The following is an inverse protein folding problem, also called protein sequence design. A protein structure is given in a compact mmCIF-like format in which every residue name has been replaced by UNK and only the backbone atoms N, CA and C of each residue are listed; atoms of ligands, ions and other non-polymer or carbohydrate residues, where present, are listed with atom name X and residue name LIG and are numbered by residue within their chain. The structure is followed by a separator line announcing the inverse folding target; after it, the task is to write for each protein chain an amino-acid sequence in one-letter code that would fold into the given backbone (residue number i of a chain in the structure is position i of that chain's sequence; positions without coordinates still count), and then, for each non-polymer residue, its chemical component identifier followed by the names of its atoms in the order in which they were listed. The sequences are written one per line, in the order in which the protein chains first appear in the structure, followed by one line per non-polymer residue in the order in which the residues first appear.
data_IF_282978675590
#
_entry.id   IF_282978675590
#
_cell.length_a   1.000
_cell.length_b   1.000
_cell.length_c   1.000
_cell.angle_alpha   90.00
_cell.angle_beta   90.00
_cell.angle_gamma   90.00
#
_symmetry.space_group_name_H-M   'P 1'
#
loop_
_entity.id
_entity.type
_entity.pdbx_description
1 polymer ?
#
# COMPACT_ATOMS: atom_id res chain seq x y z
N UNK A 1 2.88 6.80 -7.84
CA UNK A 1 1.61 6.46 -7.73
C UNK A 1 2.02 5.32 -8.83
N UNK A 2 1.42 3.90 -9.21
CA UNK A 2 1.36 3.82 -10.20
C UNK A 2 -0.01 2.89 -10.57
N UNK A 3 -0.56 1.90 -11.28
CA UNK A 3 -1.36 1.13 -11.86
C UNK A 3 -1.76 0.02 -11.67
N UNK A 4 -0.73 -0.54 -12.61
CA UNK A 4 0.18 -1.91 -12.38
C UNK A 4 1.38 -2.73 -11.50
N UNK A 5 1.26 -3.50 -11.08
CA UNK A 5 2.35 -4.57 -10.47
C UNK A 5 3.51 -4.43 -11.22
N UNK A 6 3.64 -4.71 -12.23
CA UNK A 6 4.70 -5.37 -13.72
C UNK A 6 4.83 -4.18 -14.37
N UNK A 7 5.77 -4.44 -15.37
CA UNK A 7 6.21 -3.69 -16.60
C UNK A 7 7.39 -2.70 -15.71
N UNK A 8 7.74 -2.11 -16.79
CA UNK A 8 8.82 -1.44 -16.56
C UNK A 8 8.45 0.16 -15.73
N UNK A 9 6.95 0.39 -15.82
CA UNK A 9 6.73 1.74 -15.24
C UNK A 9 5.31 1.01 -13.75
N UNK A 10 5.41 -0.53 -13.90
CA UNK A 10 4.57 -0.99 -12.50
C UNK A 10 5.87 -0.92 -11.30
N UNK A 11 4.57 -1.12 -10.07
CA UNK A 11 5.09 -0.97 -8.85
C UNK A 11 6.99 -1.63 -8.41
N UNK A 12 6.64 -2.44 -8.90
CA UNK A 12 7.46 -3.60 -8.06
C UNK A 12 8.94 -3.06 -9.05
N UNK A 13 9.19 -2.85 -10.24
CA UNK A 13 10.34 -1.87 -11.05
C UNK A 13 10.62 -0.66 -10.63
N UNK A 14 9.78 0.02 -10.37
CA UNK A 14 9.60 1.70 -9.79
C UNK A 14 10.09 1.39 -8.07
N UNK A 15 9.51 0.58 -7.49
CA UNK A 15 10.20 0.23 -6.40
C UNK A 15 11.65 0.13 -6.79
N UNK A 16 11.93 -0.90 -7.01
CA UNK A 16 13.71 -1.43 -7.02
C UNK A 16 14.60 -0.27 -7.28
N UNK A 17 13.53 0.66 -8.76
CA UNK A 17 15.03 1.74 -9.03
C UNK A 17 14.90 2.41 -8.15
N UNK A 18 13.60 3.27 -7.55
CA UNK A 18 13.88 4.38 -6.09
C UNK A 18 15.27 3.74 -5.24
N UNK A 19 14.58 2.62 -4.80
CA UNK A 19 15.21 2.09 -3.67
C UNK A 19 16.78 1.77 -3.81
N UNK A 20 17.07 1.94 -5.48
CA UNK A 20 18.41 2.08 -6.17
C UNK A 20 19.21 3.50 -5.82
N UNK A 21 18.70 4.29 -5.23
CA UNK A 21 19.36 5.76 -4.84
C UNK A 21 19.42 5.74 -3.82
N UNK A 22 18.76 4.85 -2.71
CA UNK A 22 18.92 4.57 -0.86
C UNK A 22 20.53 3.96 -0.96
N UNK A 23 21.35 4.52 -0.31
CA UNK A 23 23.07 4.54 -0.37
C UNK A 23 23.46 3.89 0.71
N UNK A 24 22.20 3.08 1.46
CA UNK A 24 22.34 2.30 2.83
C UNK A 24 22.71 0.66 1.82
N UNK A 25 23.28 -0.12 2.58
CA UNK A 25 24.06 -1.22 2.21
C UNK A 25 22.12 -2.14 2.18
N UNK A 26 21.97 -3.47 1.29
CA UNK A 26 21.07 -4.16 0.73
C UNK A 26 21.00 -5.14 2.14
N UNK A 27 20.23 -5.46 2.64
CA UNK A 27 20.48 -6.99 3.43
C UNK A 27 19.09 -7.89 2.77
N UNK A 28 19.52 -8.69 1.78
CA UNK A 28 18.50 -9.65 1.44
C UNK A 28 18.24 -10.86 2.50
N UNK A 29 16.83 -10.89 2.19
CA UNK A 29 15.84 -11.69 2.80
C UNK A 29 14.74 -12.69 1.96
N UNK A 30 15.07 -13.51 2.01
CA UNK A 30 14.68 -14.40 0.32
C UNK A 30 14.61 -13.90 -0.87
N UNK A 31 13.79 -13.06 -1.30
CA UNK A 31 13.52 -12.32 -2.86
C UNK A 31 13.91 -11.17 -2.59
N UNK A 32 14.01 -10.60 -1.74
CA UNK A 32 13.64 -8.78 -1.51
C UNK A 32 14.71 -8.71 -0.75
N UNK A 33 14.88 -7.34 -1.16
CA UNK A 33 16.31 -6.34 -0.53
C UNK A 33 15.86 -5.69 0.46
N UNK A 34 15.90 -5.18 1.58
CA UNK A 34 15.60 -4.26 2.21
C UNK A 34 16.98 -3.34 2.75
N UNK A 35 17.16 -2.10 2.78
CA UNK A 35 17.86 -1.30 3.22
C UNK A 35 17.17 -0.75 4.47
N UNK A 36 17.69 -0.28 5.19
CA UNK A 36 17.71 0.91 6.62
C UNK A 36 17.53 2.30 5.73
N UNK A 37 16.59 3.27 5.68
CA UNK A 37 15.48 4.47 5.58
C UNK A 37 14.22 4.40 4.34
N UNK A 38 14.88 2.62 3.73
CA UNK A 38 12.96 2.05 3.07
C UNK A 38 11.91 2.26 4.13
N UNK A 39 11.03 3.67 2.86
CA UNK A 39 9.75 3.78 3.53
C UNK A 39 8.53 2.46 2.91
N UNK A 40 8.42 1.91 3.87
CA UNK A 40 7.26 0.77 3.99
C UNK A 40 5.71 0.76 4.00
N UNK A 41 5.08 0.20 3.40
CA UNK A 41 3.43 0.22 4.30
C UNK A 41 3.73 -1.39 4.13
N UNK A 42 2.28 -1.55 5.71
CA UNK A 42 2.08 -2.96 5.96
C UNK A 42 1.07 -3.80 5.08
N UNK A 43 1.18 -4.39 4.87
CA UNK A 43 0.23 -5.57 3.77
C UNK A 43 -0.32 -6.85 4.42
N UNK A 44 0.47 -7.48 5.75
CA UNK A 44 0.43 -8.54 5.85
C UNK A 44 -0.50 -8.59 7.83
N UNK A 45 -1.25 -7.32 8.22
CA UNK A 45 -1.38 -7.38 9.44
C UNK A 45 -2.19 -8.60 10.49
N UNK A 46 -2.19 -9.37 9.85
CA UNK A 46 -2.79 -10.24 11.07
C UNK A 46 -1.89 -10.37 12.38
N UNK A 47 -0.57 -10.61 12.13
CA UNK A 47 -0.05 -10.15 13.48
C UNK A 47 -0.22 -9.25 14.24
N UNK A 48 -0.44 -8.43 13.80
CA UNK A 48 -0.48 -7.00 14.73
C UNK A 48 -1.75 -6.35 14.58
N UNK A 49 -2.41 -7.23 14.18
CA UNK A 49 -3.91 -6.49 14.27
C UNK A 49 -4.75 -6.43 15.62
N UNK A 50 -5.33 -5.74 15.97
CA UNK A 50 -5.87 -4.24 14.91
C UNK A 50 -4.66 -3.05 15.05
N UNK A 51 -3.77 -3.69 16.21
CA UNK A 51 -2.84 -2.14 16.10
C UNK A 51 -2.10 -1.82 14.96
N UNK A 52 -1.39 -2.40 14.39
CA UNK A 52 -1.19 -2.14 13.42
C UNK A 52 -2.09 -2.87 12.08
N UNK A 53 -2.00 -1.89 11.40
CA UNK A 53 -3.39 -2.43 10.23
C UNK A 53 -2.95 -1.96 8.41
N UNK A 54 -3.54 -2.90 7.54
CA UNK A 54 -3.26 -2.95 6.31
C UNK A 54 -2.67 -1.00 5.78
N UNK A 55 -2.13 -1.21 5.07
CA UNK A 55 -1.64 0.36 4.58
C UNK A 55 -1.07 1.35 5.61
N UNK A 56 -0.91 0.98 6.74
CA UNK A 56 -0.15 1.52 8.20
C UNK A 56 1.75 2.21 7.37
N UNK A 57 1.78 3.42 7.94
CA UNK A 57 3.31 3.78 6.64
C UNK A 57 4.28 3.20 8.05
N UNK A 58 5.29 2.91 7.49
CA UNK A 58 6.60 3.23 8.29
C UNK A 58 7.93 3.48 7.37
N UNK A 59 9.12 3.21 8.18
CA UNK A 59 10.40 3.14 7.90
C UNK A 59 11.55 2.46 8.53
N UNK A 60 12.12 1.80 7.69
CA UNK A 60 13.54 0.82 8.38
C UNK A 60 14.35 1.89 8.92
N UNK A 61 14.21 1.80 10.12
CA UNK A 61 15.43 2.10 11.03
C UNK A 61 16.65 1.06 11.45
N UNK A 62 16.61 0.05 11.53
CA UNK A 62 17.82 -1.23 11.64
C UNK A 62 17.01 -2.13 10.80
N UNK A 63 18.07 -3.18 10.33
CA UNK A 63 18.32 -4.33 9.86
C UNK A 63 19.27 -5.20 10.53
N UNK A 64 18.82 -6.32 11.43
CA UNK A 64 20.03 -7.16 11.80
C UNK A 64 19.38 -8.39 11.48
N UNK A 65 20.42 -9.09 10.68
CA UNK A 65 20.06 -10.76 10.13
C UNK A 65 20.95 -11.45 10.60
N UNK A 66 20.36 -13.01 11.46
CA UNK A 66 21.51 -14.07 11.48
C UNK A 66 21.20 -14.90 10.56
N UNK A 67 21.57 -16.54 10.46
CA UNK A 67 21.52 -17.48 9.67
C UNK A 67 20.02 -17.91 9.65
N UNK A 68 19.18 -17.70 10.53
CA UNK A 68 17.89 -18.49 11.41
C UNK A 68 16.97 -17.13 11.22
N UNK A 69 16.91 -16.37 11.44
CA UNK A 69 16.12 -14.98 11.20
C UNK A 69 16.55 -13.63 11.18
N UNK A 70 15.59 -12.84 10.84
CA UNK A 70 15.66 -11.41 10.14
C UNK A 70 14.95 -10.53 11.15
N UNK A 71 15.54 -9.55 11.95
CA UNK A 71 15.00 -8.81 12.94
C UNK A 71 14.97 -7.13 11.88
N UNK A 72 13.84 -6.50 12.67
CA UNK A 72 13.19 -4.96 11.65
C UNK A 72 13.15 -4.44 12.83
N UNK A 73 14.10 -3.23 12.56
CA UNK A 73 12.91 -1.88 13.75
C UNK A 73 12.45 -0.76 12.94
N UNK A 74 11.44 -0.62 12.71
CA UNK A 74 10.11 0.03 12.47
C UNK A 74 9.96 1.61 12.95
N UNK A 75 10.24 2.40 12.35
CA UNK A 75 9.60 3.79 12.77
C UNK A 75 8.52 3.58 11.88
N UNK A 76 7.16 3.78 12.72
CA UNK A 76 5.52 3.82 12.39
C UNK A 76 5.59 5.45 12.10
N UNK A 77 4.17 5.77 11.44
CA UNK A 77 4.06 7.30 11.19
C UNK A 77 2.89 7.72 12.33
N UNK A 78 2.32 6.65 13.24
CA UNK A 78 2.27 6.91 14.55
C UNK A 78 2.42 6.61 15.69
N UNK A 79 2.16 7.01 16.90
CA UNK A 79 2.14 6.94 18.16
C UNK A 79 1.16 5.74 18.82
N UNK A 80 2.09 4.51 19.44
CA UNK A 80 1.20 3.18 19.96
C UNK A 80 1.73 3.64 21.42
N UNK A 81 0.80 3.27 22.17
CA UNK A 81 1.23 3.55 23.78
C UNK A 81 1.27 1.53 24.47
N UNK A 82 2.34 1.80 25.96
CA UNK A 82 2.81 0.45 25.99
C UNK A 82 2.10 -0.35 26.13
N UNK A 83 0.62 -0.02 26.90
CA UNK A 83 -0.46 -0.83 27.31
C UNK A 83 -1.01 -1.23 26.37
N UNK A 84 -1.45 -0.96 24.69
CA UNK A 84 -1.85 -1.53 24.45
C UNK A 84 -1.07 -2.59 22.86
N UNK A 85 0.34 -1.46 23.14
CA UNK A 85 1.52 -3.02 22.24
C UNK A 85 1.52 -4.29 23.45
N UNK A 86 0.79 -3.97 24.55
CA UNK A 86 0.98 -5.38 25.59
C UNK A 86 0.23 -6.78 24.70
N UNK A 87 0.97 -8.00 24.76
CA UNK A 87 0.59 -9.12 24.23
C UNK A 87 0.67 -9.14 22.53
N UNK A 88 1.65 -8.20 21.96
CA UNK A 88 1.41 -8.18 20.60
C UNK A 88 3.19 -8.57 20.32
N UNK A 89 3.26 -9.47 19.36
CA UNK A 89 4.60 -10.31 18.93
C UNK A 89 5.62 -9.28 18.31
N UNK A 90 6.13 -8.21 19.03
CA UNK A 90 6.98 -7.32 18.86
C UNK A 90 7.47 -6.46 19.87
N UNK A 91 8.49 -5.88 20.04
CA UNK A 91 9.02 -4.75 20.97
C UNK A 91 8.51 -3.52 20.82
N UNK A 92 8.23 -2.44 21.88
CA UNK A 92 7.70 -1.37 21.67
C UNK A 92 9.37 -0.67 22.63
N UNK A 93 9.82 0.08 20.96
CA UNK A 93 11.28 0.57 21.70
C UNK A 93 11.07 2.24 22.29
N UNK A 94 11.42 2.76 23.40
CA UNK A 94 10.88 3.93 24.02
C UNK A 94 11.97 5.03 22.78
N UNK A 95 11.95 6.19 22.14
CA UNK A 95 12.30 7.03 21.70
C UNK A 95 12.04 8.25 22.24
N UNK A 96 12.75 8.74 23.34
CA UNK A 96 12.89 10.04 23.76
C UNK A 96 12.12 10.71 22.39
N UNK A 97 13.13 11.22 21.47
CA UNK A 97 13.13 12.78 20.35
C UNK A 97 12.05 12.57 19.31
N UNK A 98 11.28 11.17 19.37
CA UNK A 98 10.18 10.98 18.12
C UNK A 98 8.50 11.18 18.96
N UNK A 99 7.80 11.72 18.07
CA UNK A 99 6.47 11.21 18.32
C UNK A 99 5.83 9.74 17.85
N UNK A 100 6.69 9.55 17.13
CA UNK A 100 6.30 8.15 16.46
C UNK A 100 6.94 7.16 17.20
N UNK A 101 6.27 5.85 17.33
CA UNK A 101 6.61 4.79 17.32
C UNK A 101 7.37 4.15 17.32
N UNK A 102 8.70 3.31 17.79
CA UNK A 102 9.20 2.31 16.74
C UNK A 102 9.10 0.79 17.86
N UNK A 103 8.46 -0.15 16.79
CA UNK A 103 9.04 -1.30 17.10
C UNK A 103 10.27 -2.06 16.41
N UNK A 104 10.16 -3.23 16.93
CA UNK A 104 11.31 -4.24 16.41
C UNK A 104 10.05 -5.76 16.99
N UNK A 105 10.15 -6.47 15.56
CA UNK A 105 10.31 -7.66 15.26
C UNK A 105 10.96 -8.70 14.39
N UNK A 106 10.77 -10.07 14.51
CA UNK A 106 11.67 -10.68 14.05
C UNK A 106 11.09 -11.32 12.99
N UNK A 107 11.43 -11.61 11.69
CA UNK A 107 10.78 -13.17 11.15
C UNK A 107 11.73 -14.26 10.69
N UNK A 108 11.33 -15.30 10.91
CA UNK A 108 11.76 -16.30 11.34
C UNK A 108 12.21 -16.98 9.12
N UNK A 109 13.24 -17.65 9.06
CA UNK A 109 13.26 -18.09 7.75
C UNK A 109 12.62 -19.82 7.62
N UNK A 110 11.56 -19.32 6.46
CA UNK A 110 10.85 -20.74 6.51
C UNK A 110 12.05 -22.46 6.39
N UNK A 111 11.53 -23.06 6.93
CA UNK A 111 12.52 -24.34 7.05
C UNK A 111 12.29 -25.12 5.69
N UNK A 112 13.23 -25.56 5.15
CA UNK A 112 13.81 -26.52 3.69
C UNK A 112 12.80 -27.60 3.66
N UNK A 113 12.40 -27.88 5.15
CA UNK A 113 10.84 -29.17 5.13
C UNK A 113 9.43 -28.64 4.69
N UNK A 114 8.73 -29.84 3.53
CA UNK A 114 7.39 -29.83 3.30
C UNK A 114 6.30 -29.40 4.67
N UNK A 115 6.46 -29.11 5.63
CA UNK A 115 5.42 -28.99 6.73
C UNK A 115 4.73 -27.74 6.74
N UNK A 116 3.71 -27.61 6.07
CA UNK A 116 2.71 -26.97 6.13
C UNK A 116 2.51 -25.92 7.33
N UNK A 117 3.25 -25.00 8.32
CA UNK A 117 3.29 -24.45 9.24
C UNK A 117 3.33 -23.15 8.80
N UNK A 118 1.77 -22.93 8.52
CA UNK A 118 1.64 -21.40 8.21
C UNK A 118 1.59 -20.31 9.11
N UNK A 119 2.67 -20.17 9.85
CA UNK A 119 3.06 -19.57 10.88
C UNK A 119 3.51 -17.84 10.47
N UNK A 120 2.37 -17.27 10.63
CA UNK A 120 2.64 -15.45 10.84
C UNK A 120 3.90 -14.91 11.15
N UNK A 121 4.87 -15.73 11.78
CA UNK A 121 6.21 -14.81 11.97
C UNK A 121 7.32 -15.69 11.21
N UNK A 122 6.79 -16.00 10.00
CA UNK A 122 7.77 -16.48 8.39
C UNK A 122 7.65 -15.74 7.80
N UNK A 123 6.05 -14.76 7.67
CA UNK A 123 6.24 -13.53 6.56
C UNK A 123 6.56 -12.11 7.19
N UNK A 124 7.35 -11.21 6.09
CA UNK A 124 7.68 -9.91 6.11
C UNK A 124 5.83 -9.38 6.20
N UNK A 125 5.28 -8.78 7.26
CA UNK A 125 4.04 -8.18 7.10
C UNK A 125 4.61 -6.57 6.49
N UNK A 126 5.35 -6.72 5.61
CA UNK A 126 5.22 -4.97 4.77
C UNK A 126 6.22 -5.51 3.70
N UNK A 127 5.75 -4.23 2.80
CA UNK A 127 6.14 -4.39 1.23
C UNK A 127 7.24 -2.68 1.46
N UNK A 128 8.15 -2.92 0.76
CA UNK A 128 9.05 -1.32 0.63
C UNK A 128 8.02 -0.69 -0.74
N UNK A 129 7.91 0.41 -0.36
CA UNK A 129 6.63 1.47 -0.48
C UNK A 129 7.24 2.82 -1.09
N UNK A 130 8.66 3.04 -1.65
CA UNK A 130 8.61 4.71 -2.79
C UNK A 130 7.54 4.57 -3.75
N UNK A 131 7.25 3.47 -4.37
CA UNK A 131 5.91 3.72 -5.41
C UNK A 131 4.73 2.45 -4.22
N UNK A 132 3.43 3.13 -4.64
CA UNK A 132 2.38 2.71 -4.23
C UNK A 132 1.12 2.01 -5.48
N UNK A 133 0.36 1.43 -5.57
CA UNK A 133 -0.91 0.97 -6.12
C UNK A 133 -1.62 2.31 -5.76
N UNK A 134 -2.47 2.81 -6.80
CA UNK A 134 -3.34 3.54 -6.25
C UNK A 134 -4.62 3.06 -5.62
N UNK A 135 -4.90 1.94 -5.47
CA UNK A 135 -5.51 1.54 -4.40
C UNK A 135 -5.23 1.04 -3.23
N UNK A 136 -3.85 0.64 -3.23
CA UNK A 136 -3.27 0.50 -1.28
C UNK A 136 -3.28 2.14 -1.18
N UNK A 137 -2.97 3.18 -1.92
CA UNK A 137 -2.96 4.65 -1.79
C UNK A 137 -4.35 5.03 -0.95
N UNK A 138 -5.51 3.95 -1.09
CA UNK A 138 -7.23 4.68 -0.75
C UNK A 138 -7.17 5.25 1.14
N UNK A 139 -7.78 6.40 1.50
CA UNK A 139 -7.32 6.56 2.52
C UNK A 139 -6.06 7.27 3.04
N UNK A 140 -5.04 7.27 2.64
CA UNK A 140 -3.53 7.60 2.86
C UNK A 140 -3.78 8.99 1.82
N UNK A 141 -2.84 9.83 2.15
CA UNK A 141 -2.35 11.20 2.16
C UNK A 141 -0.91 11.35 2.01
N UNK A 142 -0.31 12.28 1.24
CA UNK A 142 0.82 12.34 0.89
C UNK A 142 1.18 13.98 0.10
N UNK A 143 2.33 14.57 1.07
CA UNK A 143 2.49 16.13 0.66
C UNK A 143 2.69 16.25 -0.79
N UNK A 144 3.52 15.17 -1.57
CA UNK A 144 3.54 15.19 -2.88
C UNK A 144 3.69 14.29 -2.83
N UNK A 145 2.31 14.10 -4.59
CA UNK A 145 2.51 12.75 -5.21
C UNK A 145 2.66 13.22 -6.95
N UNK A 146 3.04 11.85 -7.23
CA UNK A 146 3.97 11.82 -9.05
C UNK A 146 2.88 10.36 -9.17
N UNK A 147 1.89 10.91 -10.45
CA UNK A 147 0.95 9.51 -11.23
C UNK A 147 1.87 9.21 -12.22
N UNK A 148 1.89 7.77 -12.57
CA UNK A 148 2.27 7.60 -14.09
C UNK A 148 1.15 6.56 -14.55
N UNK A 149 0.88 7.20 -15.64
CA UNK A 149 -0.10 6.42 -16.43
C UNK A 149 0.44 6.12 -18.15
N UNK A 150 0.67 5.20 -18.15
CA UNK A 150 0.74 4.72 -19.77
C UNK A 150 0.22 4.27 -20.58
N UNK A 151 -0.35 4.50 -21.96
CA UNK A 151 -0.96 4.17 -22.91
C UNK A 151 -1.61 2.36 -22.77
N UNK A 152 -0.56 1.55 -22.59
CA UNK A 152 -0.88 -0.20 -21.78
C UNK A 152 -1.88 -0.02 -20.79
N UNK A 153 -2.42 0.95 -19.95
CA UNK A 153 -2.96 0.92 -18.94
C UNK A 153 -4.68 2.18 -19.28
N UNK A 154 -4.17 3.22 -19.61
CA UNK A 154 -5.14 4.01 -20.10
C UNK A 154 -6.94 3.57 -19.81
N UNK A 155 -7.36 2.19 -20.67
CA UNK A 155 -8.45 1.51 -20.74
C UNK A 155 -8.77 0.96 -18.86
N UNK A 156 -7.98 0.74 -18.13
CA UNK A 156 -7.95 0.89 -16.83
C UNK A 156 -8.58 2.15 -15.75
N UNK A 157 -8.36 3.25 -16.44
CA UNK A 157 -8.16 4.64 -15.84
C UNK A 157 -9.79 5.13 -15.54
N UNK A 158 -10.54 5.26 -14.80
CA UNK A 158 -11.88 4.77 -14.99
C UNK A 158 -11.58 6.57 -13.85
N UNK A 159 -12.71 7.24 -14.04
CA UNK A 159 -12.94 8.59 -13.74
C UNK A 159 -12.49 8.24 -12.03
N UNK A 160 -13.17 7.46 -11.02
CA UNK A 160 -13.13 6.80 -9.98
C UNK A 160 -11.65 6.45 -9.57
N UNK A 161 -10.73 6.24 -10.27
CA UNK A 161 -9.47 5.38 -9.96
C UNK A 161 -8.95 6.73 -9.96
N UNK A 162 -8.91 7.41 -11.06
CA UNK A 162 -8.22 8.70 -11.38
C UNK A 162 -8.59 9.84 -10.12
N UNK A 163 -9.40 10.23 -9.88
CA UNK A 163 -10.05 10.74 -8.71
C UNK A 163 -9.46 10.66 -7.42
N UNK A 164 -9.40 9.09 -7.52
CA UNK A 164 -8.67 8.57 -5.84
C UNK A 164 -7.09 9.47 -5.57
N UNK A 165 -6.91 8.59 -7.35
CA UNK A 165 -5.15 8.84 -7.51
C UNK A 165 -4.62 10.63 -6.87
N UNK A 166 -5.33 11.64 -7.59
CA UNK A 166 -4.86 13.01 -7.69
C UNK A 166 -5.78 13.43 -6.37
N UNK A 167 -6.65 13.00 -5.63
CA UNK A 167 -6.78 13.40 -4.35
C UNK A 167 -6.05 12.98 -3.35
N UNK A 168 -4.99 12.57 -3.46
CA UNK A 168 -3.80 11.85 -2.39
C UNK A 168 -2.79 12.75 -2.13
N UNK A 169 -2.63 14.29 -3.27
CA UNK A 169 -2.42 15.00 -3.03
C UNK A 169 -2.18 16.27 -2.31
N UNK A 170 -1.56 16.36 -1.24
CA UNK A 170 -1.79 17.75 0.01
C UNK A 170 -1.37 19.19 -0.84
N UNK A 171 -0.04 18.95 -1.36
CA UNK A 171 0.48 20.25 -2.06
C UNK A 171 0.50 20.00 -3.23
N UNK A 172 1.55 18.96 -3.81
CA UNK A 172 1.78 18.85 -5.07
C UNK A 172 1.44 17.91 -5.84
N UNK A 173 1.10 18.07 -6.71
CA UNK A 173 0.60 16.78 -7.65
C UNK A 173 1.33 17.21 -9.35
N UNK A 174 2.11 15.96 -9.57
CA UNK A 174 2.69 15.61 -11.15
C UNK A 174 1.94 14.42 -11.76
N UNK A 175 1.41 14.83 -13.03
CA UNK A 175 1.36 13.45 -13.60
C UNK A 175 2.26 12.62 -14.82
N UNK A 176 2.53 12.00 -15.59
CA UNK A 176 3.55 11.27 -16.22
C UNK A 176 2.51 10.30 -17.45
N UNK A 177 2.49 11.42 -17.98
CA UNK A 177 1.68 11.16 -19.09
C UNK A 177 1.65 11.62 -20.32
N UNK A 178 1.52 10.46 -21.79
CA UNK A 178 1.98 11.21 -23.10
C UNK A 178 0.85 11.92 -23.24
N UNK A 179 1.17 13.21 -24.30
CA UNK A 179 -0.40 13.89 -24.86
C UNK A 179 -1.56 12.85 -25.78
N UNK A 180 -1.45 11.98 -25.90
CA UNK A 180 -2.14 10.26 -26.18
C UNK A 180 -3.17 10.40 -25.39
N UNK A 181 -2.47 9.61 -24.24
CA UNK A 181 -3.48 9.10 -23.16
C UNK A 181 -3.86 10.57 -22.02
N UNK A 182 -2.83 11.38 -22.27
CA UNK A 182 -3.59 12.23 -21.68
C UNK A 182 -5.51 12.46 -22.25
N UNK A 183 -5.36 12.77 -23.62
CA UNK A 183 -6.51 13.14 -24.32
C UNK A 183 -7.60 11.78 -23.99
N UNK A 184 -7.07 10.95 -24.24
CA UNK A 184 -7.59 9.74 -23.91
C UNK A 184 -8.74 9.31 -22.64
N UNK A 185 -7.89 9.71 -21.62
CA UNK A 185 -8.35 9.73 -20.01
C UNK A 185 -9.41 10.99 -19.93
N UNK A 186 -8.72 11.91 -20.34
CA UNK A 186 -10.21 13.04 -20.33
C UNK A 186 -11.23 13.25 -20.82
N UNK A 187 -11.35 12.64 -22.23
CA UNK A 187 -12.62 12.45 -22.60
C UNK A 187 -13.46 11.33 -22.23
N UNK A 188 -12.84 10.24 -21.99
CA UNK A 188 -13.28 9.14 -21.10
C UNK A 188 -13.94 9.84 -19.81
N UNK A 189 -14.30 10.66 -19.48
CA UNK A 189 -14.51 11.44 -18.32
C UNK A 189 -15.86 12.08 -18.85
N UNK A 190 -16.15 12.08 -20.41
CA UNK A 190 -17.21 12.68 -20.24
C UNK A 190 -18.88 12.06 -19.75
N UNK A 191 -19.37 12.64 -19.06
CA UNK A 191 -20.95 12.42 -18.71
C UNK A 191 -21.30 10.99 -18.37
N UNK A 192 -20.84 10.50 -17.53
CA UNK A 192 -21.82 9.17 -16.96
C UNK A 192 -23.39 9.12 -17.05
N UNK A 193 -23.90 8.47 -18.55
CA UNK A 193 -25.28 8.62 -18.45
C UNK A 193 -25.76 7.81 -17.13
N UNK A 194 -26.49 8.22 -16.60
CA UNK A 194 -27.14 7.60 -15.82
C UNK A 194 -28.59 7.01 -15.58
N UNK A 195 -28.62 7.36 -17.27
CA UNK A 195 -29.96 6.67 -17.58
C UNK A 195 -30.36 5.86 -17.63
N UNK A 196 -29.36 4.72 -17.42
CA UNK A 196 -29.76 2.83 -17.35
C UNK A 196 -29.85 2.54 -15.66
N UNK A 197 -29.29 3.39 -14.67
CA UNK A 197 -28.96 3.05 -13.24
C UNK A 197 -30.52 3.72 -13.20
N UNK A 198 -31.26 4.44 -13.12
CA UNK A 198 -31.89 5.34 -12.85
C UNK A 198 -33.56 4.37 -13.61
N UNK A 199 -33.11 3.85 -14.42
CA UNK A 199 -34.33 2.95 -14.84
C UNK A 199 -34.43 1.96 -14.18
N UNK A 200 -33.32 1.20 -13.91
CA UNK A 200 -33.27 0.09 -13.23
C UNK A 200 -34.19 0.10 -11.58
N UNK A 201 -33.35 1.73 -11.27
CA UNK A 201 -33.84 1.84 -9.85
C UNK A 201 -35.41 2.19 -9.80
N UNK A 202 -36.20 2.48 -10.96
CA UNK A 202 -37.54 2.88 -11.27
C UNK A 202 -38.58 1.69 -11.02
N UNK A 203 -37.33 0.73 -11.82
CA UNK A 203 -38.10 -0.64 -12.20
C UNK A 203 -38.00 -1.37 -10.86
N UNK A 204 -37.20 -1.81 -9.88
CA UNK A 204 -37.40 -2.23 -8.52
C UNK A 204 -38.03 -1.06 -7.58
N UNK A 205 -38.39 -0.02 -7.64
CA UNK A 205 -39.62 1.02 -6.65
C UNK A 205 -40.52 -0.06 -7.46
N UNK A 206 -40.94 0.45 -8.49
CA UNK A 206 -42.22 0.07 -9.06
C UNK A 206 -42.90 -1.58 -8.70
N UNK A 207 -41.83 -2.71 -8.78
CA UNK A 207 -42.03 -4.13 -8.49
C UNK A 207 -42.17 -4.50 -6.72
N UNK A 208 -42.09 -3.21 -5.84
CA UNK A 208 -42.09 -3.23 -4.36
C UNK A 208 -43.31 -2.72 -3.95
N UNK A 209 -43.79 -1.72 -5.24
CA UNK A 209 -45.27 -0.82 -4.67
C UNK A 209 -46.67 -1.39 -5.31
N UNK A 210 -46.06 -2.89 -6.04
CA UNK A 210 -47.27 -4.08 -6.54
C UNK A 210 -47.17 -4.94 -5.81
N UNK A 211 -46.20 -5.02 -4.54
CA UNK A 211 -46.36 -5.93 -3.54
C UNK A 211 -46.55 -5.93 -2.05
N UNK A 212 -47.10 -4.94 -2.31
CA UNK A 212 -47.91 -4.14 -0.71
C UNK A 212 -49.68 -4.19 -0.86
N UNK A 213 -50.27 -4.27 -2.03
CA UNK A 213 -51.80 -4.27 -2.77
C UNK A 213 -51.98 -5.69 -2.73
N UNK A 214 -51.47 -7.02 -2.46
CA UNK A 214 -51.56 -7.74 -2.25
C UNK A 214 -51.72 -8.26 -0.77
#
# INVERSE_FOLDING_TARGET
MCLNYDGIYGINNINHFLQSNNPNRPVLWGIHDYKVNDPILFNESERFTPLIHNNMKGKIVDINKTESEIFFTIELDISINEIDANGYDFELLSNKNSKNSIIKFSVKKYPDTDEDDDSFDKLVPFQVAYAVSIHKSQGLEYKSVKIIITNELEELVSHSIFYTAITRAKENLKIYWSPETEKVILSSFEKRDFSRDIGLLKGMINSQDNSREL
#
